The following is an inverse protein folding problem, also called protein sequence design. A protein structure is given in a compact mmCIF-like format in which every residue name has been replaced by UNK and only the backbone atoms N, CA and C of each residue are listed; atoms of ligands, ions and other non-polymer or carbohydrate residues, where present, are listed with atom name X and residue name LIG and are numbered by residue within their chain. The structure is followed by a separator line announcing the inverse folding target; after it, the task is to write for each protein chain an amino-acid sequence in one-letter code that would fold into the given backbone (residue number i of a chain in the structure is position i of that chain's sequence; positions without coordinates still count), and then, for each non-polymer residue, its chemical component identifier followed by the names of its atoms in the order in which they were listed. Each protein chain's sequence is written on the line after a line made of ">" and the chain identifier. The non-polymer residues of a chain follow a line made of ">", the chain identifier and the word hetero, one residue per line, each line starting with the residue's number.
data_IF_645443339614
#
_entry.id   IF_645443339614
#
_cell.length_a   1.000
_cell.length_b   1.000
_cell.length_c   1.000
_cell.angle_alpha   90.00
_cell.angle_beta   90.00
_cell.angle_gamma   90.00
#
_symmetry.space_group_name_H-M   'P 1'
#
loop_
_entity.id
_entity.type
_entity.pdbx_description
1 polymer ?
#
# COMPACT_ATOMS: atom_id res chain seq x y z
N UNK A 1 -9.63 -29.85 -13.53
CA UNK A 1 -9.20 -28.56 -14.04
C UNK A 1 -10.31 -27.52 -13.30
N UNK A 2 -9.43 -27.06 -12.89
CA UNK A 2 -10.56 -25.58 -11.99
C UNK A 2 -10.21 -24.53 -12.73
N UNK A 3 -11.78 -23.77 -12.91
CA UNK A 3 -11.25 -23.10 -13.72
C UNK A 3 -11.52 -21.48 -13.00
N UNK A 4 -9.99 -20.82 -13.32
CA UNK A 4 -10.05 -19.64 -12.49
C UNK A 4 -11.37 -18.45 -12.55
N UNK A 5 -11.82 -18.02 -11.76
CA UNK A 5 -13.01 -16.93 -11.97
C UNK A 5 -12.45 -16.11 -12.10
N UNK A 6 -12.84 -15.24 -13.51
CA UNK A 6 -12.71 -14.33 -14.29
C UNK A 6 -13.26 -12.90 -13.61
N UNK A 7 -12.50 -12.10 -13.70
CA UNK A 7 -12.96 -10.48 -12.44
C UNK A 7 -14.38 -10.31 -12.78
N UNK A 8 -14.78 -10.46 -14.29
CA UNK A 8 -16.26 -10.25 -14.36
C UNK A 8 -17.36 -10.86 -13.23
N UNK A 9 -16.66 -12.40 -13.12
CA UNK A 9 -17.19 -13.14 -12.50
C UNK A 9 -17.77 -12.54 -10.47
N UNK A 10 -16.24 -12.11 -9.99
CA UNK A 10 -16.18 -10.91 -8.90
C UNK A 10 -16.96 -9.91 -8.73
N UNK A 11 -16.74 -9.01 -10.19
CA UNK A 11 -17.64 -8.07 -10.41
C UNK A 11 -19.43 -8.31 -10.06
N UNK A 12 -19.49 -9.60 -10.99
CA UNK A 12 -21.22 -9.93 -10.96
C UNK A 12 -21.46 -10.70 -9.52
N UNK A 13 -20.95 -11.25 -8.83
CA UNK A 13 -21.24 -11.53 -7.39
C UNK A 13 -21.22 -10.79 -5.98
N UNK A 14 -20.37 -9.86 -6.62
CA UNK A 14 -20.58 -8.48 -5.87
C UNK A 14 -21.94 -7.47 -6.14
N UNK A 15 -22.38 -7.45 -7.53
CA UNK A 15 -23.36 -6.38 -8.30
C UNK A 15 -24.62 -7.33 -8.15
N UNK A 16 -24.84 -9.07 -8.37
CA UNK A 16 -25.93 -9.34 -7.85
C UNK A 16 -26.08 -9.79 -5.96
N UNK A 17 -25.92 -9.20 -5.76
CA UNK A 17 -27.14 -8.85 -4.35
C UNK A 17 -26.92 -7.63 -3.88
N UNK A 18 -26.55 -6.83 -5.01
CA UNK A 18 -26.46 -5.03 -5.00
C UNK A 18 -27.61 -4.60 -6.17
N UNK A 19 -27.81 -5.57 -6.89
CA UNK A 19 -28.92 -5.44 -8.29
C UNK A 19 -30.19 -4.83 -7.58
N UNK A 20 -30.63 -4.91 -6.67
CA UNK A 20 -32.01 -4.29 -6.55
C UNK A 20 -32.02 -3.11 -5.69
N UNK A 21 -32.05 -2.22 -5.93
CA UNK A 21 -32.88 -0.23 -6.04
C UNK A 21 -31.71 0.47 -5.43
N UNK A 22 -30.61 0.19 -4.92
CA UNK A 22 -29.30 0.95 -4.33
C UNK A 22 -28.89 2.07 -5.66
N UNK A 23 -29.73 3.34 -5.02
CA UNK A 23 -29.50 4.41 -5.71
C UNK A 23 -27.70 4.96 -5.63
N UNK A 24 -27.40 5.74 -6.90
CA UNK A 24 -25.66 6.33 -6.76
C UNK A 24 -25.37 6.94 -5.54
N UNK A 25 -26.23 7.91 -4.62
CA UNK A 25 -25.76 8.40 -3.59
C UNK A 25 -25.13 7.25 -2.22
N UNK A 26 -26.26 5.71 -2.14
CA UNK A 26 -25.58 5.14 -1.15
C UNK A 26 -24.68 3.99 -1.27
N UNK A 27 -24.32 4.32 -2.87
CA UNK A 27 -23.21 3.06 -3.10
C UNK A 27 -21.75 4.00 -2.89
N UNK A 28 -21.99 5.47 -3.18
CA UNK A 28 -20.88 6.59 -2.04
C UNK A 28 -20.64 6.38 -1.11
N UNK A 29 -21.54 6.29 0.06
CA UNK A 29 -21.47 6.17 1.11
C UNK A 29 -20.93 4.60 1.64
N UNK A 30 -21.47 3.56 0.88
CA UNK A 30 -20.50 2.35 1.12
C UNK A 30 -19.14 2.49 0.90
N UNK A 31 -18.35 3.42 -0.15
CA UNK A 31 -17.39 3.59 -0.14
C UNK A 31 -16.46 4.35 0.61
N UNK A 32 -17.36 5.54 1.31
CA UNK A 32 -16.58 6.36 2.32
C UNK A 32 -16.86 5.64 3.54
N UNK A 33 -17.59 4.86 3.66
CA UNK A 33 -17.58 4.33 5.30
C UNK A 33 -16.93 3.03 5.52
N UNK A 34 -16.18 2.24 4.30
CA UNK A 34 -14.99 1.19 4.48
C UNK A 34 -13.41 1.92 4.99
N UNK A 35 -13.15 1.99 6.09
CA UNK A 35 -12.55 2.21 6.61
C UNK A 35 -11.74 1.29 6.62
N UNK A 36 -10.79 0.45 5.87
CA UNK A 36 -9.60 -0.36 5.20
C UNK A 36 -8.17 0.13 6.09
N UNK A 37 -8.20 0.91 6.35
CA UNK A 37 -6.87 1.64 6.46
C UNK A 37 -5.88 0.90 7.63
N UNK A 38 -6.87 -0.14 8.13
CA UNK A 38 -5.84 -0.50 9.41
C UNK A 38 -5.46 -2.13 9.63
N UNK A 39 -6.09 -3.29 8.71
CA UNK A 39 -6.10 -4.55 8.50
C UNK A 39 -4.83 -5.33 7.68
N UNK A 40 -4.71 -4.31 6.93
CA UNK A 40 -3.70 -5.11 6.10
C UNK A 40 -2.50 -5.74 6.39
N UNK A 41 -1.79 -5.13 7.41
CA UNK A 41 -0.61 -5.55 8.41
C UNK A 41 -1.05 -6.67 9.02
N UNK A 42 -2.04 -6.39 9.40
CA UNK A 42 -2.77 -7.95 11.03
C UNK A 42 -2.75 -9.15 10.14
N UNK A 43 -3.60 -8.90 9.14
CA UNK A 43 -3.48 -10.33 8.33
C UNK A 43 -2.79 -11.20 7.81
N UNK A 44 -1.76 -10.29 6.93
CA UNK A 44 -0.51 -11.03 6.70
C UNK A 44 0.27 -11.69 7.71
N UNK A 45 0.49 -10.84 9.19
CA UNK A 45 1.45 -11.85 10.15
C UNK A 45 0.59 -12.80 10.98
N UNK A 46 -0.80 -13.13 11.00
CA UNK A 46 -1.32 -14.58 11.52
C UNK A 46 -1.41 -15.36 10.72
N UNK A 47 -1.26 -15.26 9.45
CA UNK A 47 -0.67 -16.85 8.29
C UNK A 47 0.94 -17.11 8.28
N UNK A 48 1.77 -16.78 8.88
CA UNK A 48 3.09 -16.76 8.79
C UNK A 48 3.44 -18.38 9.51
N UNK A 49 3.61 -19.49 8.50
CA UNK A 49 4.28 -20.91 9.26
C UNK A 49 5.47 -20.67 9.89
N UNK A 50 5.65 -21.71 10.93
CA UNK A 50 6.89 -21.49 11.85
C UNK A 50 8.37 -21.75 10.94
N UNK A 51 8.10 -22.31 9.88
CA UNK A 51 9.41 -21.85 8.85
C UNK A 51 9.52 -20.45 8.33
N UNK A 52 8.82 -19.96 7.75
CA UNK A 52 8.50 -18.47 7.42
C UNK A 52 8.79 -17.74 8.57
N UNK A 53 8.50 -17.77 9.15
CA UNK A 53 9.06 -16.78 10.95
C UNK A 53 10.71 -17.02 10.98
N UNK A 54 11.21 -18.18 11.19
CA UNK A 54 12.59 -18.85 11.03
C UNK A 54 13.52 -17.72 9.89
N UNK A 55 12.45 -18.68 9.09
CA UNK A 55 13.53 -17.80 7.61
C UNK A 55 13.68 -16.17 7.81
N UNK A 56 12.27 -15.47 8.20
CA UNK A 56 12.36 -14.12 8.45
C UNK A 56 13.15 -13.61 9.12
N UNK A 57 13.24 -14.11 10.59
CA UNK A 57 14.19 -14.02 11.74
C UNK A 57 15.81 -14.06 11.22
N UNK A 58 16.35 -15.08 10.28
CA UNK A 58 17.73 -15.78 9.72
C UNK A 58 17.58 -14.49 8.41
N UNK A 59 16.94 -14.32 7.43
CA UNK A 59 17.25 -13.10 6.82
C UNK A 59 17.62 -11.86 7.29
N UNK A 60 16.67 -11.26 8.61
CA UNK A 60 17.16 -9.86 8.83
C UNK A 60 18.17 -10.15 9.73
N UNK A 61 18.83 -11.10 9.93
CA UNK A 61 19.72 -11.37 10.87
C UNK A 61 21.42 -11.27 10.23
N UNK A 62 21.18 -12.39 8.99
CA UNK A 62 21.91 -12.62 7.74
C UNK A 62 22.61 -11.12 6.75
N UNK A 63 21.15 -10.31 7.13
CA UNK A 63 21.50 -8.85 6.39
C UNK A 63 22.37 -7.67 7.34
N UNK A 64 22.49 -7.99 8.25
CA UNK A 64 23.01 -7.28 9.53
C UNK A 64 24.36 -6.92 9.15
N UNK A 65 24.75 -5.76 9.44
CA UNK A 65 26.53 -5.10 9.53
C UNK A 65 26.98 -6.19 10.53
N UNK A 66 26.24 -6.63 11.72
CA UNK A 66 27.32 -7.19 12.49
C UNK A 66 27.64 -8.72 12.43
N UNK A 67 26.50 -9.46 11.67
CA UNK A 67 26.79 -10.61 11.29
C UNK A 67 27.84 -10.64 11.00
N UNK A 68 28.26 -9.81 9.78
CA UNK A 68 29.16 -9.74 9.15
C UNK A 68 30.46 -9.52 9.57
N UNK A 69 30.86 -8.49 10.30
CA UNK A 69 31.72 -8.40 11.56
C UNK A 69 31.79 -9.76 12.34
N UNK A 70 30.86 -10.74 12.79
CA UNK A 70 31.33 -11.66 14.06
C UNK A 70 31.61 -12.80 13.10
N UNK A 71 31.08 -13.33 11.40
CA UNK A 71 31.63 -13.89 10.07
C UNK A 71 32.88 -14.08 10.03
N UNK A 72 33.25 -12.99 9.40
CA UNK A 72 34.82 -12.26 9.68
C UNK A 72 35.88 -12.77 11.27
N UNK A 73 35.09 -12.41 12.13
CA UNK A 73 35.97 -12.85 13.46
C UNK A 73 35.72 -14.39 13.24
N UNK A 74 34.83 -15.30 13.39
CA UNK A 74 35.07 -16.73 13.35
C UNK A 74 36.21 -17.31 12.22
N UNK A 75 36.20 -16.91 11.16
CA UNK A 75 37.00 -16.95 10.02
C UNK A 75 38.66 -16.86 10.65
N UNK A 76 38.66 -15.96 10.93
CA UNK A 76 40.29 -15.19 11.29
C UNK A 76 40.51 -15.84 12.83
N UNK A 77 39.91 -16.11 14.04
CA UNK A 77 39.67 -16.41 14.49
C UNK A 77 40.19 -18.60 14.68
N UNK A 78 39.57 -18.99 13.38
CA UNK A 78 39.73 -20.57 13.06
C UNK A 78 41.05 -20.64 12.11
N UNK A 79 41.43 -19.88 11.72
CA UNK A 79 42.85 -19.58 10.71
C UNK A 79 43.97 -19.51 11.96
N UNK A 80 43.45 -18.31 13.32
CA UNK A 80 44.72 -17.92 13.88
C UNK A 80 44.74 -19.01 14.43
N UNK A 81 43.49 -19.94 15.08
CA UNK A 81 43.92 -21.08 15.57
C UNK A 81 44.35 -22.89 14.95
N UNK A 82 44.25 -22.42 14.09
CA UNK A 82 44.77 -23.63 12.79
C UNK A 82 46.78 -23.30 12.71
N UNK A 83 46.68 -21.84 12.77
CA UNK A 83 47.97 -21.52 12.27
C UNK A 83 49.39 -21.76 13.61
N UNK A 84 48.35 -21.51 14.68
CA UNK A 84 49.05 -21.92 16.81
C UNK A 84 49.22 -23.22 16.90
N UNK A 85 48.14 -23.98 15.90
CA UNK A 85 48.25 -25.44 16.32
C UNK A 85 49.66 -26.00 15.51
N UNK A 86 50.98 -25.56 15.14
CA UNK A 86 51.64 -25.61 14.03
C UNK A 86 52.34 -27.30 14.25
N UNK A 87 52.20 -27.68 15.07
CA UNK A 87 52.20 -28.97 15.45
C UNK A 87 51.30 -30.48 15.06
N UNK A 88 49.97 -30.31 15.42
CA UNK A 88 49.11 -31.17 14.80
C UNK A 88 48.23 -30.07 13.84
N UNK A 89 48.03 -30.11 12.94
CA UNK A 89 46.37 -28.63 12.49
C UNK A 89 45.44 -29.49 12.26
N UNK A 90 44.36 -29.12 12.52
CA UNK A 90 43.30 -29.89 12.29
C UNK A 90 42.95 -29.73 11.31
N UNK A 91 43.35 -28.25 10.35
CA UNK A 91 42.91 -27.87 9.08
C UNK A 91 44.05 -27.59 8.17
N UNK A 92 45.33 -28.27 7.82
CA UNK A 92 46.11 -27.53 7.38
C UNK A 92 45.92 -26.60 6.06
N UNK A 93 47.14 -25.98 5.64
CA UNK A 93 47.04 -25.12 4.12
C UNK A 93 46.84 -25.93 3.20
N UNK A 94 46.10 -25.36 2.31
CA UNK A 94 45.03 -24.22 1.81
C UNK A 94 43.81 -24.40 2.93
N UNK A 95 43.18 -24.88 3.95
CA UNK A 95 42.21 -24.93 4.53
C UNK A 95 41.13 -25.96 3.79
N UNK A 96 40.88 -27.19 3.90
CA UNK A 96 40.12 -27.88 3.14
C UNK A 96 38.41 -27.95 3.64
N UNK A 97 39.02 -27.55 4.60
CA UNK A 97 37.65 -28.04 5.87
C UNK A 97 36.72 -26.28 5.94
N UNK A 98 37.39 -25.82 6.02
CA UNK A 98 37.00 -24.67 5.93
C UNK A 98 36.36 -23.90 4.62
N UNK A 99 37.09 -24.44 3.20
CA UNK A 99 36.68 -24.21 1.99
C UNK A 99 35.58 -24.90 1.86
N UNK A 100 35.46 -25.98 2.22
CA UNK A 100 34.07 -27.08 1.83
C UNK A 100 32.98 -26.44 2.41
N UNK A 101 33.10 -26.11 4.20
CA UNK A 101 31.75 -24.79 4.26
C UNK A 101 31.37 -23.98 3.75
N UNK A 102 32.85 -23.13 3.46
CA UNK A 102 32.12 -21.81 3.29
C UNK A 102 31.61 -21.59 1.38
N UNK A 103 31.86 -22.83 0.73
CA UNK A 103 31.27 -23.26 -0.21
C UNK A 103 29.82 -23.88 0.00
N UNK A 104 29.58 -24.64 0.66
CA UNK A 104 28.29 -24.86 1.05
C UNK A 104 27.30 -23.87 1.11
N UNK A 105 27.53 -22.97 2.25
CA UNK A 105 27.06 -21.46 2.82
C UNK A 105 26.73 -20.79 1.38
N UNK A 106 27.81 -20.66 0.89
CA UNK A 106 27.38 -19.70 -0.61
C UNK A 106 26.83 -20.42 -1.68
N UNK A 107 26.83 -21.70 -1.76
CA UNK A 107 25.56 -22.26 -2.07
C UNK A 107 24.50 -22.09 -2.33
N UNK A 108 23.85 -22.12 -0.74
CA UNK A 108 22.58 -22.25 -0.20
C UNK A 108 22.36 -20.30 0.02
N UNK A 109 23.12 -19.53 -0.21
CA UNK A 109 22.61 -17.98 0.28
C UNK A 109 22.03 -17.49 -1.10
N UNK A 110 22.25 -18.05 -2.09
CA UNK A 110 21.43 -17.58 -3.19
C UNK A 110 20.26 -18.13 -3.58
N UNK A 111 19.33 -18.91 -3.38
CA UNK A 111 18.41 -19.66 -3.09
C UNK A 111 17.78 -18.31 -1.68
N UNK A 112 18.12 -18.29 -0.50
CA UNK A 112 17.62 -17.73 0.43
C UNK A 112 17.60 -16.34 0.06
N UNK A 113 18.51 -15.31 -0.18
CA UNK A 113 17.96 -14.28 -0.94
C UNK A 113 16.87 -14.23 -1.71
N UNK A 114 16.73 -15.04 -2.68
CA UNK A 114 15.92 -14.93 -3.75
C UNK A 114 14.29 -15.44 -3.42
N UNK A 115 14.24 -16.39 -2.28
CA UNK A 115 13.23 -16.16 -1.54
C UNK A 115 12.84 -15.50 -0.71
N UNK A 116 13.97 -14.36 -0.05
CA UNK A 116 13.53 -13.20 0.76
C UNK A 116 13.20 -12.29 0.05
N UNK A 117 13.58 -11.89 -0.70
CA UNK A 117 13.62 -10.78 -2.38
C UNK A 117 12.09 -11.30 -2.74
N UNK A 118 11.73 -12.59 -3.30
CA UNK A 118 10.40 -12.72 -3.33
C UNK A 118 9.76 -12.50 -2.64
N UNK A 119 9.84 -12.60 -1.47
CA UNK A 119 9.07 -12.59 0.03
C UNK A 119 8.39 -10.53 -0.10
N UNK A 120 9.94 -9.66 -0.45
CA UNK A 120 9.55 -8.30 -0.51
C UNK A 120 8.91 -8.22 -1.17
N UNK A 121 9.51 -8.65 -2.54
CA UNK A 121 8.26 -7.81 -3.85
C UNK A 121 6.79 -8.15 -3.74
N UNK A 122 6.49 -9.24 -2.97
CA UNK A 122 5.33 -9.54 -2.84
C UNK A 122 4.23 -8.61 -2.46
N UNK A 123 5.22 -8.17 -0.84
CA UNK A 123 4.92 -7.16 0.06
C UNK A 123 4.68 -5.50 -0.83
N UNK A 124 5.33 -5.59 -1.77
CA UNK A 124 5.73 -4.23 -2.07
C UNK A 124 4.36 -3.93 -3.15
N UNK A 125 4.20 -5.29 -4.11
CA UNK A 125 3.35 -5.52 -4.26
C UNK A 125 1.95 -4.86 -3.49
N UNK A 126 1.74 -5.35 -3.17
CA UNK A 126 0.45 -5.00 -2.40
C UNK A 126 0.36 -3.71 -1.83
N UNK A 127 1.35 -3.22 -1.21
CA UNK A 127 1.50 -1.97 -0.99
C UNK A 127 1.22 -0.77 -2.31
N UNK A 128 1.72 -1.14 -3.70
CA UNK A 128 1.48 -0.21 -4.65
C UNK A 128 0.07 -0.26 -5.10
N UNK A 129 -0.49 -1.69 -5.01
CA UNK A 129 -2.53 -2.09 -5.37
C UNK A 129 -2.79 -1.11 -4.06
N UNK A 130 -2.51 -1.55 -2.76
CA UNK A 130 -3.24 -0.25 -1.76
C UNK A 130 -3.20 1.12 -2.43
N UNK A 131 -2.06 1.52 -2.67
CA UNK A 131 -1.86 2.91 -3.06
C UNK A 131 -2.65 3.65 -3.95
N UNK A 132 -2.49 2.38 -5.75
CA UNK A 132 -3.31 3.20 -6.37
C UNK A 132 -4.61 3.57 -6.20
N UNK A 133 -5.44 2.10 -5.17
CA UNK A 133 -6.59 2.30 -4.88
C UNK A 133 -6.81 3.85 -4.16
N UNK A 134 -6.07 4.03 -3.06
CA UNK A 134 -6.41 4.99 -2.52
C UNK A 134 -5.76 6.55 -3.17
N UNK A 135 -5.37 6.05 -4.33
CA UNK A 135 -5.38 7.55 -5.11
C UNK A 135 -6.04 7.82 -6.19
N UNK A 136 -6.93 6.85 -6.80
CA UNK A 136 -7.83 6.79 -7.55
C UNK A 136 -9.41 7.01 -6.59
N UNK A 137 -9.27 6.27 -5.56
CA UNK A 137 -10.69 7.23 -4.79
C UNK A 137 -10.67 8.90 -4.20
N UNK A 138 -9.49 8.81 -3.61
CA UNK A 138 -9.09 10.37 -3.65
C UNK A 138 -9.52 11.39 -4.85
N UNK A 139 -8.91 10.76 -6.44
CA UNK A 139 -9.42 11.79 -7.27
C UNK A 139 -10.74 11.48 -7.75
N UNK A 140 -11.83 10.57 -7.40
CA UNK A 140 -13.29 10.47 -7.14
C UNK A 140 -13.69 11.36 -6.41
N UNK A 141 -12.90 11.20 -5.30
CA UNK A 141 -13.84 12.41 -4.09
C UNK A 141 -13.41 14.23 -4.41
N UNK A 142 -12.24 14.44 -5.10
CA UNK A 142 -12.05 15.67 -5.59
C UNK A 142 -13.07 16.25 -6.93
N UNK A 143 -13.30 15.05 -8.07
CA UNK A 143 -14.10 15.57 -9.16
C UNK A 143 -15.79 15.60 -9.01
N UNK A 144 -16.02 14.91 -7.49
CA UNK A 144 -17.56 15.22 -6.72
C UNK A 144 -17.13 16.56 -5.97
N UNK A 145 -16.43 16.77 -5.27
CA UNK A 145 -16.20 17.72 -4.73
C UNK A 145 -16.04 19.49 -6.17
N UNK A 146 -15.29 19.28 -7.00
CA UNK A 146 -15.87 20.22 -7.44
C UNK A 146 -17.12 20.01 -7.91
N UNK A 147 -17.94 19.24 -8.80
CA UNK A 147 -19.22 19.08 -9.04
C UNK A 147 -20.48 20.29 -8.27
N UNK A 148 -19.81 19.75 -6.63
CA UNK A 148 -20.76 20.28 -6.02
C UNK A 148 -20.34 21.78 -5.30
N UNK A 149 -19.14 22.26 -5.55
CA UNK A 149 -18.68 23.42 -5.72
C UNK A 149 -19.50 24.22 -7.31
N UNK A 150 -19.34 23.73 -8.25
CA UNK A 150 -19.93 24.30 -9.26
C UNK A 150 -22.05 24.08 -9.18
N UNK A 151 -22.35 23.51 -8.43
CA UNK A 151 -23.83 23.67 -8.43
C UNK A 151 -23.86 24.10 -7.23
N UNK A 152 -23.08 24.96 -6.45
CA UNK A 152 -22.92 25.46 -5.41
C UNK A 152 -22.81 27.42 -5.91
N UNK A 153 -22.01 27.77 -6.60
CA UNK A 153 -21.95 28.80 -7.71
C UNK A 153 -22.61 29.10 -8.24
N UNK A 154 -23.24 27.63 -9.22
CA UNK A 154 -25.07 28.03 -10.09
C UNK A 154 -26.13 29.12 -9.25
N UNK A 155 -26.54 28.17 -7.94
CA UNK A 155 -26.89 28.32 -6.92
C UNK A 155 -26.82 29.58 -6.24
N UNK A 156 -25.57 30.42 -5.96
CA UNK A 156 -25.65 31.31 -5.69
C UNK A 156 -25.60 32.73 -6.57
N UNK A 157 -25.41 32.43 -8.12
CA UNK A 157 -25.58 32.93 -8.83
C UNK A 157 -27.38 33.18 -9.29
N UNK A 158 -27.50 32.41 -9.44
CA UNK A 158 -29.52 32.13 -9.06
C UNK A 158 -29.90 33.02 -8.50
N UNK A 159 -29.26 33.49 -6.87
CA UNK A 159 -29.76 34.01 -5.51
C UNK A 159 -29.79 35.54 -6.08
N UNK A 160 -28.12 35.90 -6.29
CA UNK A 160 -27.76 37.07 -6.66
C UNK A 160 -28.34 37.54 -8.41
N UNK A 161 -29.06 37.04 -9.10
CA UNK A 161 -29.25 37.44 -10.10
C UNK A 161 -30.94 38.11 -9.49
N UNK A 162 -31.40 36.72 -8.76
CA UNK A 162 -33.21 37.39 -8.09
C UNK A 162 -32.33 38.40 -7.55
N UNK A 163 -32.13 38.70 -6.81
CA UNK A 163 -32.07 39.90 -5.84
C UNK A 163 -31.88 40.97 -6.77
N UNK A 164 -31.10 41.24 -8.05
CA UNK A 164 -31.27 42.23 -8.67
C UNK A 164 -32.04 42.49 -9.42
N UNK A 165 -33.05 41.35 -10.25
CA UNK A 165 -34.22 41.60 -10.27
C UNK A 165 -35.15 42.55 -9.41
N UNK A 166 -35.45 42.16 -8.35
CA UNK A 166 -36.17 42.43 -7.22
C UNK A 166 -35.57 44.16 -6.99
N UNK A 167 -34.49 44.39 -7.13
CA UNK A 167 -34.30 45.47 -6.38
C UNK A 167 -34.59 46.58 -7.79
N UNK A 168 -34.21 46.35 -8.77
CA UNK A 168 -35.26 46.59 -10.27
C UNK A 168 -36.33 47.15 -10.12
N UNK A 169 -37.57 46.33 -9.46
CA UNK A 169 -38.61 46.76 -9.62
C UNK A 169 -38.84 47.35 -8.31
N UNK A 170 -38.80 47.39 -7.30
CA UNK A 170 -38.65 48.08 -6.47
C UNK A 170 -38.03 49.40 -6.84
N UNK A 171 -36.90 49.77 -7.39
CA UNK A 171 -36.97 51.32 -7.87
C UNK A 171 -37.57 51.61 -8.66
N UNK A 172 -38.43 51.15 -9.72
CA UNK A 172 -38.92 51.08 -10.68
C UNK A 172 -40.63 51.71 -10.25
N UNK A 173 -41.19 51.34 -9.47
CA UNK A 173 -42.32 51.26 -8.95
C UNK A 173 -41.88 52.58 -7.34
N UNK A 174 -40.78 53.21 -7.24
CA UNK A 174 -40.78 54.38 -6.10
C UNK A 174 -40.37 55.28 -7.15
N UNK A 175 -39.91 55.29 -8.66
CA UNK A 175 -40.21 56.41 -9.62
C UNK A 175 -41.03 56.45 -10.16
N UNK A 176 -42.39 55.60 -9.63
CA UNK A 176 -43.88 55.64 -10.25
C UNK A 176 -44.93 56.56 -9.43
N UNK A 177 -44.46 56.55 -8.14
CA UNK A 177 -45.02 56.89 -6.92
C UNK A 177 -44.42 58.12 -6.99
N UNK A 178 -43.31 58.89 -7.04
CA UNK A 178 -42.87 60.46 -7.07
C UNK A 178 -43.37 61.41 -8.15
N UNK A 179 -43.88 60.80 -9.14
CA UNK A 179 -44.33 61.46 -10.39
C UNK A 179 -45.80 61.59 -10.55
N UNK A 180 -46.48 61.29 -9.58
CA UNK A 180 -48.22 61.95 -9.62
C UNK A 180 -48.38 62.47 -8.43
N UNK A 181 -47.31 63.38 -7.60
CA UNK A 181 -47.39 63.85 -6.61
C UNK A 181 -47.10 65.70 -7.01
N UNK A 182 -46.18 65.99 -8.30
CA UNK A 182 -46.27 66.90 -9.20
C UNK A 182 -47.08 67.95 -9.74
#
# INVERSE_FOLDING_TARGET
>A
MKKNPSKIDIIKTVMKDVEEDVGNEEMIHLILQRQFSKNTDKRVNEQLTFGQRAADAIARFAGSWTFILIFTAVILVWVGANVYFLANPYDPYPFILLNLVLSCIAAVQAPLIMMSQNRQEEKDRQRAENDYIVNLKSEIIVEDLHRKIDELLKNQKKILNGEKSGQKQTQSAKKKGDGDEA
#
